data_IF_860323896707
#
_entry.id   IF_860323896707
#
_cell.length_a   1.000
_cell.length_b   1.000
_cell.length_c   1.000
_cell.angle_alpha   90.00
_cell.angle_beta   90.00
_cell.angle_gamma   90.00
#
_symmetry.space_group_name_H-M   'P 1'
#
loop_
_entity.id
_entity.type
_entity.pdbx_description
1 polymer ?
#
# COMPACT_ATOMS: atom_id res chain seq x y z
N UNK A 1 1.51 -32.86 -7.76
CA UNK A 1 2.58 -32.17 -7.18
C UNK A 1 1.79 -30.23 -7.26
N UNK A 2 1.59 -30.04 -5.88
CA UNK A 2 1.28 -28.68 -6.05
C UNK A 2 2.29 -27.71 -5.98
N UNK A 3 1.81 -26.80 -7.04
CA UNK A 3 2.51 -25.43 -7.26
C UNK A 3 2.55 -24.46 -5.89
N UNK A 4 3.71 -24.89 -5.00
CA UNK A 4 3.90 -23.55 -4.07
C UNK A 4 4.35 -21.79 -4.44
N UNK A 5 3.50 -21.38 -5.53
CA UNK A 5 4.02 -20.46 -6.25
C UNK A 5 3.20 -19.01 -5.92
N UNK A 6 2.75 -18.81 -4.75
CA UNK A 6 2.97 -17.20 -4.14
C UNK A 6 1.89 -17.33 -2.93
N UNK A 7 2.99 -16.77 -2.02
CA UNK A 7 2.69 -16.81 -0.65
C UNK A 7 1.48 -15.64 -0.03
N UNK A 8 1.21 -14.90 -1.00
CA UNK A 8 -0.01 -13.98 -1.26
C UNK A 8 -1.25 -13.99 -1.67
N UNK A 9 -2.45 -14.55 -1.55
CA UNK A 9 -3.48 -14.71 -1.84
C UNK A 9 -4.34 -13.60 -2.38
N UNK A 10 -4.02 -12.70 -3.58
CA UNK A 10 -4.34 -11.44 -4.02
C UNK A 10 -6.07 -11.42 -4.37
N UNK A 11 -6.73 -12.86 -4.60
CA UNK A 11 -8.13 -12.86 -4.78
C UNK A 11 -8.47 -12.55 -3.36
N UNK A 12 -8.36 -13.37 -2.30
CA UNK A 12 -8.66 -13.41 -0.89
C UNK A 12 -9.05 -11.94 -0.74
N UNK A 13 -7.60 -11.31 -0.44
CA UNK A 13 -6.90 -9.88 -0.14
C UNK A 13 -8.29 -8.72 -1.03
N UNK A 14 -8.45 -9.25 -2.02
CA UNK A 14 -9.67 -8.13 -2.65
C UNK A 14 -10.85 -8.46 -2.05
N UNK A 15 -11.62 -9.80 -2.00
CA UNK A 15 -12.74 -9.96 -0.51
C UNK A 15 -12.57 -9.68 0.31
N UNK A 16 -11.38 -9.86 1.44
CA UNK A 16 -11.61 -8.62 2.27
C UNK A 16 -11.41 -7.26 2.41
N UNK A 17 -10.94 -7.39 1.29
CA UNK A 17 -11.21 -5.32 1.26
C UNK A 17 -12.40 -5.20 1.22
N UNK A 18 -13.04 -5.67 0.00
CA UNK A 18 -14.74 -5.81 -0.11
C UNK A 18 -15.49 -5.79 0.77
N UNK A 19 -15.21 -6.73 1.97
CA UNK A 19 -16.21 -6.69 3.06
C UNK A 19 -16.18 -5.60 3.97
N UNK A 20 -14.50 -5.32 4.28
CA UNK A 20 -14.49 -4.44 5.07
C UNK A 20 -15.42 -2.71 4.71
N UNK A 21 -14.85 -2.55 3.29
CA UNK A 21 -15.71 -1.43 3.05
C UNK A 21 -17.19 -1.72 2.58
N UNK A 22 -17.59 -2.79 2.27
CA UNK A 22 -19.04 -3.22 2.88
C UNK A 22 -19.77 -3.17 4.11
N UNK A 23 -18.89 -3.29 4.75
CA UNK A 23 -19.57 -3.60 6.07
C UNK A 23 -19.51 -1.71 6.44
N UNK A 24 -17.96 -0.46 6.44
CA UNK A 24 -18.29 0.45 6.34
C UNK A 24 -19.45 1.61 5.44
N UNK A 25 -19.85 0.69 4.52
CA UNK A 25 -20.95 1.48 4.11
C UNK A 25 -22.24 1.10 4.96
N UNK A 26 -22.57 0.18 5.10
CA UNK A 26 -23.69 -0.56 5.84
C UNK A 26 -24.07 0.45 7.17
N UNK A 27 -22.35 0.66 7.71
CA UNK A 27 -23.13 1.55 9.07
C UNK A 27 -23.39 2.85 8.69
N UNK A 28 -22.53 3.53 7.46
CA UNK A 28 -22.81 5.29 7.05
C UNK A 28 -24.11 4.97 6.96
N UNK A 29 -25.22 3.76 6.07
CA UNK A 29 -26.08 4.02 5.80
C UNK A 29 -26.53 4.21 7.00
N UNK A 30 -26.86 3.00 7.83
CA UNK A 30 -27.15 2.55 9.11
C UNK A 30 -27.65 4.39 9.63
N UNK A 31 -25.93 5.00 10.13
CA UNK A 31 -25.84 6.46 10.35
C UNK A 31 -26.95 7.87 9.73
N UNK A 32 -27.77 7.46 8.77
CA UNK A 32 -28.03 8.04 7.47
C UNK A 32 -26.97 9.21 7.04
N UNK A 33 -25.73 8.62 7.03
CA UNK A 33 -24.71 9.90 6.96
C UNK A 33 -24.87 10.25 5.51
N UNK A 34 -24.62 11.68 5.47
CA UNK A 34 -24.62 12.48 4.39
C UNK A 34 -23.67 12.17 3.08
N UNK A 35 -22.48 11.90 3.53
CA UNK A 35 -21.33 11.28 2.86
C UNK A 35 -21.08 9.84 3.05
N UNK A 36 -20.89 9.82 1.54
CA UNK A 36 -20.68 7.92 1.53
C UNK A 36 -19.18 7.65 2.02
N UNK A 37 -19.05 6.46 1.73
CA UNK A 37 -17.72 6.19 1.00
C UNK A 37 -16.95 6.66 -0.11
N UNK A 38 -17.68 7.47 -1.12
CA UNK A 38 -17.11 7.80 -2.48
C UNK A 38 -16.73 9.31 -2.11
N UNK A 39 -17.24 9.74 -0.87
CA UNK A 39 -16.16 11.06 -0.06
C UNK A 39 -15.18 11.05 0.56
N UNK A 40 -14.66 9.70 0.70
CA UNK A 40 -13.36 9.67 1.87
C UNK A 40 -12.46 10.20 0.67
N UNK A 41 -11.37 10.78 1.22
CA UNK A 41 -10.09 10.78 0.12
C UNK A 41 -8.78 9.54 0.74
N UNK A 42 -8.43 9.30 -0.34
CA UNK A 42 -7.39 8.15 -0.31
C UNK A 42 -6.87 8.10 0.87
N UNK A 43 -6.49 9.04 1.97
CA UNK A 43 -5.73 8.67 3.38
C UNK A 43 -6.78 8.81 4.36
N UNK A 44 -7.96 8.79 3.96
CA UNK A 44 -8.60 8.32 4.84
C UNK A 44 -9.65 6.99 4.81
N UNK A 45 -9.40 6.34 3.58
CA UNK A 45 -9.31 4.88 3.20
C UNK A 45 -8.45 4.23 3.70
N UNK A 46 -7.41 4.53 3.95
CA UNK A 46 -5.87 3.91 4.61
C UNK A 46 -6.26 3.24 5.99
N UNK A 47 -6.71 3.76 6.76
CA UNK A 47 -7.16 3.17 7.82
C UNK A 47 -8.41 2.10 8.15
N UNK A 48 -9.02 2.40 7.08
CA UNK A 48 -10.70 1.27 6.79
C UNK A 48 -9.98 0.10 6.26
N UNK A 49 -8.92 0.00 5.48
CA UNK A 49 -8.40 -1.01 4.62
C UNK A 49 -7.36 -1.55 5.39
N UNK A 50 -6.82 -0.56 6.60
CA UNK A 50 -5.90 -1.19 7.13
C UNK A 50 -6.82 -2.44 8.51
N UNK A 51 -7.50 -2.19 8.96
CA UNK A 51 -8.35 -2.22 10.14
C UNK A 51 -9.18 -3.58 9.66
N UNK A 52 -9.94 -3.91 8.11
CA UNK A 52 -10.12 -5.21 7.59
C UNK A 52 -9.40 -6.22 7.16
N UNK A 53 -8.09 -5.66 7.13
CA UNK A 53 -7.18 -6.62 7.00
C UNK A 53 -6.35 -7.74 8.34
N UNK A 54 -6.27 -6.14 9.27
CA UNK A 54 -5.57 -6.93 10.36
C UNK A 54 -6.93 -7.70 11.05
N UNK A 55 -8.35 -7.68 11.03
CA UNK A 55 -9.47 -8.24 11.53
C UNK A 55 -9.28 -9.81 10.56
N UNK A 56 -8.40 -10.09 10.13
CA UNK A 56 -8.73 -11.06 9.21
C UNK A 56 -6.95 -11.59 9.82
N UNK A 57 -6.84 -10.97 10.91
CA UNK A 57 -5.13 -12.12 11.28
C UNK A 57 -3.91 -11.91 10.41
N UNK A 58 -3.56 -10.91 9.31
CA UNK A 58 -2.93 -10.61 9.16
C UNK A 58 -1.82 -9.15 9.71
N UNK A 59 -0.72 -8.81 9.57
CA UNK A 59 -0.02 -7.84 10.20
C UNK A 59 0.07 -6.99 8.88
N UNK A 60 -0.21 -5.20 9.51
CA UNK A 60 -0.43 -4.21 8.46
C UNK A 60 0.59 -3.19 9.46
N UNK A 61 1.19 -2.94 8.10
CA UNK A 61 1.96 -1.60 8.28
C UNK A 61 1.74 -0.58 7.23
N UNK A 62 1.46 0.81 8.21
CA UNK A 62 1.52 1.85 6.62
C UNK A 62 2.20 2.78 7.03
N UNK A 63 2.79 3.22 5.73
CA UNK A 63 3.63 4.43 5.38
C UNK A 63 4.96 3.96 5.58
N UNK A 64 5.09 2.48 4.97
CA UNK A 64 6.58 2.01 5.39
C UNK A 64 7.60 2.67 4.03
N UNK A 65 8.85 3.08 4.37
CA UNK A 65 9.94 3.39 3.91
C UNK A 65 10.20 2.19 3.16
N UNK A 66 10.40 2.40 1.26
CA UNK A 66 10.52 1.14 0.81
C UNK A 66 12.25 0.91 1.01
N UNK A 67 12.65 -0.51 0.35
CA UNK A 67 13.53 -1.58 1.06
C UNK A 67 14.43 -0.69 0.43
N UNK A 68 14.51 -0.16 -0.69
CA UNK A 68 15.71 0.03 -1.91
C UNK A 68 16.56 0.49 -1.43
N UNK A 69 18.04 -0.07 -1.62
CA UNK A 69 19.57 0.51 -1.17
C UNK A 69 20.07 1.39 -2.25
N UNK A 70 19.26 2.32 -1.46
CA UNK A 70 20.13 3.89 -2.34
C UNK A 70 21.08 4.37 -1.35
N UNK A 71 22.41 4.71 -2.32
CA UNK A 71 22.98 5.69 -1.60
C UNK A 71 24.21 4.82 -0.90
N UNK A 72 25.99 5.59 -0.64
CA UNK A 72 26.64 4.73 -0.40
C UNK A 72 27.36 4.56 1.18
N UNK A 73 28.02 3.88 1.43
CA UNK A 73 28.32 3.46 3.02
C UNK A 73 28.91 4.99 3.97
N UNK A 74 28.15 5.13 4.67
CA UNK A 74 28.45 6.71 5.36
C UNK A 74 26.84 7.92 5.12
N UNK A 75 26.33 7.81 3.56
CA UNK A 75 25.83 8.84 3.18
C UNK A 75 23.86 8.21 2.79
N UNK A 76 23.54 6.65 3.14
CA UNK A 76 22.06 6.08 2.94
C UNK A 76 21.28 6.93 3.53
N UNK A 77 20.23 7.17 2.98
CA UNK A 77 19.36 7.93 3.46
C UNK A 77 18.67 7.74 4.68
N UNK A 78 17.56 8.57 5.37
CA UNK A 78 17.57 8.05 6.46
C UNK A 78 15.66 7.66 5.91
N UNK A 79 14.65 7.21 7.05
CA UNK A 79 13.55 6.81 6.81
C UNK A 79 12.51 8.08 6.37
N UNK A 80 12.86 8.96 7.05
CA UNK A 80 12.07 10.72 6.20
C UNK A 80 12.39 11.07 4.96
N UNK A 81 13.63 10.14 4.42
CA UNK A 81 14.14 10.57 2.99
C UNK A 81 14.02 9.54 2.36
N UNK A 82 13.13 8.90 2.27
CA UNK A 82 12.92 7.84 1.63
C UNK A 82 11.41 7.86 1.15
N UNK A 83 10.95 7.55 -0.07
CA UNK A 83 9.56 7.59 -0.91
C UNK A 83 9.36 6.16 0.17
N UNK A 84 7.57 6.02 0.72
CA UNK A 84 6.60 5.52 1.93
C UNK A 84 5.75 4.50 0.53
N UNK A 85 5.54 3.22 1.23
CA UNK A 85 4.85 2.43 0.19
C UNK A 85 3.66 2.17 1.23
N UNK A 86 2.12 2.95 0.94
CA UNK A 86 1.00 3.15 1.91
C UNK A 86 0.69 2.29 2.84
N UNK A 87 0.30 0.42 2.53
CA UNK A 87 0.53 -0.23 2.93
C UNK A 87 1.64 -1.33 3.11
N UNK A 88 2.14 -2.39 4.09
CA UNK A 88 2.74 -3.69 3.98
C UNK A 88 2.46 -4.75 4.79
N UNK A 89 1.89 -5.61 4.19
CA UNK A 89 1.19 -6.88 4.73
C UNK A 89 2.73 -8.04 5.33
N UNK A 90 2.22 -8.41 6.25
CA UNK A 90 2.87 -9.71 7.35
C UNK A 90 2.02 -10.39 7.19
N UNK A 91 2.35 -11.86 7.24
CA UNK A 91 1.48 -13.20 7.22
C UNK A 91 0.88 -13.45 8.45
N UNK A 92 1.33 -11.90 9.48
CA UNK A 92 0.69 -12.36 10.95
C UNK A 92 1.05 -11.21 11.97
N UNK A 93 0.43 -10.30 12.80
CA UNK A 93 0.34 -9.48 13.43
C UNK A 93 1.66 -8.85 14.16
N UNK A 94 2.12 -10.04 14.80
CA UNK A 94 3.43 -10.33 15.84
C UNK A 94 4.66 -10.39 15.07
N UNK A 95 4.80 -10.67 13.50
CA UNK A 95 5.69 -10.27 12.34
C UNK A 95 6.31 -9.15 12.55
N UNK A 96 7.43 -8.72 12.48
CA UNK A 96 8.13 -7.39 12.02
C UNK A 96 8.78 -7.36 10.95
N UNK A 97 8.64 -6.17 10.31
CA UNK A 97 9.19 -5.98 8.89
C UNK A 97 10.73 -5.49 9.03
N UNK A 98 11.80 -6.44 8.53
CA UNK A 98 12.99 -5.99 8.88
C UNK A 98 13.53 -4.47 7.95
N UNK A 99 14.27 -3.90 7.99
CA UNK A 99 14.30 -2.71 7.29
C UNK A 99 16.00 -3.10 6.90
N UNK A 100 16.70 -2.92 5.88
CA UNK A 100 17.84 -3.67 5.07
C UNK A 100 18.56 -2.58 5.35
N UNK A 101 17.94 -0.86 5.15
CA UNK A 101 18.98 0.03 5.11
C UNK A 101 19.17 0.74 6.59
N UNK A 102 18.34 0.39 7.56
CA UNK A 102 18.97 0.89 9.16
C UNK A 102 19.86 -0.26 9.84
N UNK A 103 20.12 -1.62 9.47
CA UNK A 103 20.95 -2.64 9.51
C UNK A 103 22.07 -2.27 8.99
N UNK A 104 22.23 -2.05 7.35
CA UNK A 104 23.58 -1.30 6.86
C UNK A 104 23.83 0.23 7.55
N UNK A 105 22.87 1.20 7.89
CA UNK A 105 23.32 2.15 8.27
C UNK A 105 23.91 1.87 9.61
N UNK A 106 23.59 1.08 11.00
CA UNK A 106 24.59 0.43 11.74
C UNK A 106 25.37 0.16 11.49
N UNK A 107 25.71 -1.17 10.71
CA UNK A 107 26.42 -1.16 9.98
C UNK A 107 27.75 -0.32 9.72
N UNK A 108 27.97 0.93 9.03
CA UNK A 108 28.71 1.91 8.59
C UNK A 108 28.98 2.53 9.84
N UNK A 109 28.06 3.17 10.81
CA UNK A 109 28.71 3.68 12.06
C UNK A 109 29.30 2.54 13.08
N UNK A 110 29.04 1.42 12.73
CA UNK A 110 30.50 0.56 13.92
C UNK A 110 31.33 0.37 12.69
N UNK A 111 31.56 0.52 11.47
CA UNK A 111 32.42 0.37 11.09
C UNK A 111 33.36 2.01 10.65
N UNK A 112 32.88 3.04 11.40
CA UNK A 112 33.11 4.25 11.15
C UNK A 112 33.33 4.77 10.07
N UNK A 113 32.45 4.62 8.81
CA UNK A 113 32.09 5.35 7.53
C UNK A 113 31.21 6.47 7.45
N UNK A 114 30.90 6.84 8.69
CA UNK A 114 30.23 8.06 9.07
C UNK A 114 30.66 9.69 8.21
N UNK A 115 29.99 10.67 8.43
CA UNK A 115 30.20 12.03 7.68
C UNK A 115 31.23 12.10 9.15
N UNK A 116 32.16 13.03 9.15
CA UNK A 116 33.18 13.34 10.51
C UNK A 116 32.81 13.87 11.85
N UNK A 117 31.46 14.44 11.70
CA UNK A 117 30.65 14.40 13.34
C UNK A 117 30.28 13.35 13.86
N UNK A 118 30.46 12.03 13.27
CA UNK A 118 29.35 11.12 13.63
C UNK A 118 30.86 9.71 14.08
N UNK A 119 31.45 9.59 13.82
CA UNK A 119 32.90 8.66 13.62
C UNK A 119 32.54 8.74 15.66
N UNK A 120 32.48 7.05 15.78
CA UNK A 120 32.46 7.17 16.58
C UNK A 120 33.43 7.60 17.75
N UNK A 121 33.63 8.41 18.80
CA UNK A 121 34.93 8.43 19.39
C UNK A 121 35.07 7.14 20.12
N UNK A 122 36.18 6.87 20.21
CA UNK A 122 36.81 5.44 21.21
C UNK A 122 35.85 5.57 22.34
N UNK A 123 35.37 6.01 22.62
CA UNK A 123 34.82 6.35 24.41
C UNK A 123 33.34 6.71 24.51
N UNK A 124 32.58 5.83 22.89
CA UNK A 124 31.09 5.37 23.39
C UNK A 124 30.86 4.52 24.16
N UNK A 125 32.13 3.34 24.19
CA UNK A 125 32.09 2.70 24.92
C UNK A 125 31.59 2.28 26.13
N UNK A 126 30.96 3.29 27.02
CA UNK A 126 31.33 3.24 28.28
C UNK A 126 29.69 4.35 28.67
N UNK A 127 28.56 4.36 27.79
CA UNK A 127 27.15 5.29 28.26
C UNK A 127 26.48 4.28 27.16
N UNK A 128 26.08 3.86 26.25
CA UNK A 128 25.38 2.95 26.23
C UNK A 128 24.51 1.77 26.73
N UNK A 129 22.98 2.08 27.44
CA UNK A 129 22.78 1.01 28.19
C UNK A 129 22.30 -0.27 26.91
N UNK A 130 22.71 -1.19 27.63
CA UNK A 130 22.48 -2.54 26.32
C UNK A 130 21.15 -2.22 25.70
N UNK A 131 20.81 -2.35 24.46
CA UNK A 131 20.42 -2.17 23.28
C UNK A 131 19.39 -3.49 24.38
N UNK A 132 17.81 -3.10 24.40
CA UNK A 132 17.22 -3.75 25.21
C UNK A 132 17.14 -5.21 24.34
N UNK A 133 17.10 -6.14 25.16
CA UNK A 133 17.38 -7.82 24.63
C UNK A 133 16.10 -8.03 23.36
N UNK A 134 16.30 -8.25 22.53
CA UNK A 134 15.06 -8.42 21.32
C UNK A 134 13.95 -9.32 22.38
N UNK A 135 13.11 -8.86 22.07
CA UNK A 135 12.10 -9.24 22.76
C UNK A 135 11.49 -10.68 22.47
N UNK A 136 11.94 -12.17 23.19
CA UNK A 136 11.77 -13.23 22.93
C UNK A 136 10.33 -13.50 22.24
N UNK A 137 10.34 -13.83 21.35
CA UNK A 137 9.26 -14.12 20.16
C UNK A 137 8.70 -13.42 19.21
N UNK A 138 9.29 -12.14 18.90
CA UNK A 138 9.15 -11.06 17.52
C UNK A 138 9.84 -12.19 16.11
N UNK A 139 8.85 -12.73 15.21
CA UNK A 139 9.39 -13.13 14.14
C UNK A 139 9.74 -12.14 13.41
N UNK A 140 10.87 -11.92 12.50
CA UNK A 140 11.23 -10.72 11.63
C UNK A 140 10.53 -11.49 9.75
N UNK A 141 9.92 -10.79 9.37
CA UNK A 141 9.86 -11.29 7.95
C UNK A 141 11.15 -10.08 7.02
N UNK A 142 11.54 -10.93 5.85
CA UNK A 142 12.45 -10.04 4.90
C UNK A 142 11.82 -9.14 4.03
N UNK A 143 11.54 -7.39 3.83
CA UNK A 143 10.81 -6.92 2.70
C UNK A 143 10.64 -7.37 1.31
N UNK A 144 10.78 -9.03 0.38
CA UNK A 144 11.29 -9.92 -0.21
C UNK A 144 10.04 -10.73 -0.16
N UNK A 145 10.01 -11.35 1.68
CA UNK A 145 8.54 -11.92 1.63
C UNK A 145 7.40 -11.02 2.10
N UNK A 146 7.39 -9.85 1.69
CA UNK A 146 6.19 -9.06 3.02
C UNK A 146 6.00 -8.23 1.63
N UNK A 147 4.38 -8.56 1.42
CA UNK A 147 3.41 -7.80 0.20
C UNK A 147 3.77 -6.43 0.60
N UNK A 148 3.62 -5.14 -0.57
CA UNK A 148 3.83 -3.81 -0.43
C UNK A 148 3.02 -3.20 -1.41
N UNK A 149 1.76 -2.54 -0.71
CA UNK A 149 0.48 -2.61 -1.45
C UNK A 149 0.76 -0.84 -1.49
N UNK A 150 0.69 -0.32 -2.62
CA UNK A 150 0.45 1.19 -2.98
C UNK A 150 -1.62 0.92 -3.27
N UNK A 151 -1.94 1.74 -2.48
CA UNK A 151 -3.58 2.65 -2.77
C UNK A 151 -3.77 3.42 -3.16
N UNK A 152 -4.83 3.27 -4.57
CA UNK A 152 -5.50 4.37 -5.07
C UNK A 152 -7.05 4.66 -4.92
N UNK A 153 -7.41 5.61 -4.91
CA UNK A 153 -8.62 5.83 -4.39
C UNK A 153 -9.12 6.49 -5.59
N UNK A 154 -10.11 6.00 -6.71
CA UNK A 154 -10.72 7.64 -8.03
C UNK A 154 -12.55 7.52 -8.07
N UNK A 155 -12.55 8.08 -8.05
CA UNK A 155 -14.29 8.49 -8.76
C UNK A 155 -14.85 8.88 -9.75
N UNK A 156 -15.61 8.39 -10.22
CA UNK A 156 -15.91 9.00 -11.56
C UNK A 156 -17.13 10.20 -11.05
N UNK A 157 -17.83 10.34 -9.91
CA UNK A 157 -18.18 11.69 -8.96
C UNK A 157 -17.32 11.95 -8.34
N UNK A 158 -17.37 13.27 -8.00
CA UNK A 158 -16.51 13.50 -6.69
C UNK A 158 -16.62 14.96 -6.20
N UNK A 159 -16.31 15.52 -4.42
CA UNK A 159 -16.94 16.28 -4.08
C UNK A 159 -15.31 16.88 -4.07
N UNK A 160 -15.51 18.33 -5.27
CA UNK A 160 -14.70 19.32 -5.30
C UNK A 160 -15.39 20.86 -4.89
N UNK A 161 -14.49 21.03 -3.68
CA UNK A 161 -15.16 22.34 -2.83
C UNK A 161 -15.81 22.15 -2.28
N UNK A 162 -16.29 20.85 -1.70
CA UNK A 162 -17.73 20.09 -0.90
C UNK A 162 -18.91 20.49 -1.95
N UNK A 163 -18.65 20.49 -3.18
CA UNK A 163 -19.74 20.21 -4.34
C UNK A 163 -19.37 18.89 -5.36
N UNK A 164 -20.48 17.75 -4.91
CA UNK A 164 -20.58 16.93 -5.73
C UNK A 164 -20.74 17.19 -6.91
N UNK A 165 -19.87 16.67 -8.37
CA UNK A 165 -20.00 16.89 -9.71
C UNK A 165 -19.31 15.38 -10.08
N UNK A 166 -18.93 15.73 -11.82
CA UNK A 166 -18.67 14.18 -12.05
C UNK A 166 -16.84 15.29 -12.09
N UNK A 167 -15.85 14.01 -12.21
CA UNK A 167 -14.40 13.98 -12.21
C UNK A 167 -13.98 14.22 -13.12
N UNK A 168 -13.66 15.66 -13.71
CA UNK A 168 -12.85 16.12 -14.68
C UNK A 168 -11.49 15.61 -15.25
N UNK A 169 -10.84 14.98 -13.81
CA UNK A 169 -9.59 14.65 -13.79
C UNK A 169 -9.93 13.08 -13.84
N UNK A 170 -11.09 12.35 -14.35
CA UNK A 170 -11.15 11.20 -13.88
C UNK A 170 -10.30 9.76 -14.25
N UNK A 171 -10.08 10.46 -15.83
CA UNK A 171 -9.39 9.54 -16.76
C UNK A 171 -8.02 9.47 -16.61
N UNK A 172 -7.27 10.59 -16.13
CA UNK A 172 -6.17 11.06 -16.11
C UNK A 172 -5.75 10.41 -14.67
N UNK A 173 -6.32 10.44 -13.50
CA UNK A 173 -6.47 9.96 -12.46
C UNK A 173 -6.05 8.53 -12.24
N UNK A 174 -7.56 7.80 -12.80
CA UNK A 174 -7.36 6.45 -13.01
C UNK A 174 -6.01 5.64 -14.08
N UNK A 175 -5.84 6.29 -15.17
CA UNK A 175 -4.81 5.69 -15.97
C UNK A 175 -3.61 6.26 -15.48
N UNK A 176 -3.32 7.53 -15.26
CA UNK A 176 -1.98 8.02 -14.95
C UNK A 176 -1.31 7.96 -13.43
N UNK A 177 -2.30 7.82 -12.59
CA UNK A 177 -2.22 6.97 -10.85
C UNK A 177 -1.35 5.63 -11.09
N UNK A 178 -2.46 5.08 -11.84
CA UNK A 178 -2.20 3.29 -11.63
C UNK A 178 -0.79 3.21 -12.35
N UNK A 179 -0.64 3.57 -13.59
CA UNK A 179 0.75 3.69 -14.31
C UNK A 179 2.06 4.22 -13.03
N UNK A 180 1.94 5.28 -12.47
CA UNK A 180 2.94 5.07 -11.74
C UNK A 180 2.99 4.59 -10.78
N UNK A 181 2.28 4.32 -10.30
CA UNK A 181 2.14 3.22 -9.09
C UNK A 181 2.82 2.24 -9.34
N UNK A 182 2.28 1.35 -10.26
CA UNK A 182 3.29 0.29 -10.71
C UNK A 182 4.54 0.65 -11.52
N UNK A 183 4.85 1.30 -12.17
CA UNK A 183 6.28 1.97 -12.07
C UNK A 183 7.16 1.85 -11.19
N UNK A 184 6.68 2.61 -10.25
CA UNK A 184 6.93 2.65 -8.46
C UNK A 184 7.37 1.45 -7.85
N UNK A 185 6.38 0.47 -8.22
CA UNK A 185 7.06 -1.01 -7.40
C UNK A 185 7.80 -1.55 -8.69
N UNK A 186 7.77 -1.81 -9.21
CA UNK A 186 8.47 -2.20 -10.95
C UNK A 186 9.66 -1.72 -10.14
N UNK A 187 10.39 -0.59 -9.86
CA UNK A 187 11.69 0.08 -9.88
C UNK A 187 12.47 -0.61 -8.66
N UNK A 188 11.24 -1.44 -7.69
CA UNK A 188 12.15 -1.76 -5.99
C UNK A 188 12.49 -2.87 -6.27
N UNK A 189 13.75 -3.62 -6.59
CA UNK A 189 14.34 -4.33 -6.14
C UNK A 189 14.06 -5.38 -5.44
N UNK A 190 13.79 -5.11 -4.02
CA UNK A 190 13.22 -5.84 -2.69
C UNK A 190 11.92 -6.04 -2.61
N UNK A 191 11.57 -5.70 -3.60
CA UNK A 191 9.74 -5.70 -3.33
C UNK A 191 9.56 -6.71 -4.83
N UNK A 192 9.55 -8.17 -3.60
CA UNK A 192 9.15 -9.18 -4.88
C UNK A 192 7.38 -9.60 -5.17
N UNK A 193 6.58 -9.23 -3.89
CA UNK A 193 5.20 -9.42 -3.81
C UNK A 193 4.65 -8.19 -3.55
N UNK A 194 4.61 -6.87 -4.87
CA UNK A 194 4.12 -5.39 -5.21
C UNK A 194 2.95 -5.95 -5.32
N UNK A 195 1.90 -4.66 -5.35
CA UNK A 195 0.46 -4.95 -5.84
C UNK A 195 0.05 -3.35 -5.58
N UNK A 196 -0.58 -2.85 -6.67
CA UNK A 196 -1.39 -1.56 -6.81
C UNK A 196 -3.16 -2.09 -6.66
N UNK A 197 -3.47 -1.32 -5.21
CA UNK A 197 -4.97 -1.43 -5.01
C UNK A 197 -5.42 -0.15 -5.54
N UNK A 198 -6.54 -0.51 -6.59
CA UNK A 198 -7.40 0.53 -6.80
C UNK A 198 -8.65 0.18 -5.93
N UNK A 199 -9.52 1.47 -5.36
CA UNK A 199 -10.85 1.22 -5.32
C UNK A 199 -11.64 2.41 -6.09
N UNK A 200 -12.12 1.68 -7.12
CA UNK A 200 -12.95 2.39 -7.65
C UNK A 200 -14.43 2.37 -7.66
N UNK A 201 -14.66 4.16 -7.24
CA UNK A 201 -15.90 4.55 -7.55
C UNK A 201 -16.54 4.90 -8.76
N UNK A 202 -18.06 4.56 -9.62
CA UNK A 202 -18.43 4.45 -10.41
C UNK A 202 -20.34 4.64 -10.71
N UNK A 203 -20.66 5.14 -11.57
CA UNK A 203 -21.94 4.67 -11.26
C UNK A 203 -22.79 3.55 -11.68
N UNK A 204 -21.87 2.37 -12.37
CA UNK A 204 -22.07 1.22 -12.58
C UNK A 204 -21.24 0.35 -12.75
N UNK A 205 -21.76 -0.72 -12.67
CA UNK A 205 -20.96 -2.11 -12.82
C UNK A 205 -20.06 -2.18 -14.91
N UNK A 206 -21.03 -1.79 -15.07
CA UNK A 206 -20.49 -1.89 -16.75
C UNK A 206 -19.37 -1.26 -17.02
N UNK A 207 -19.37 0.60 -16.71
CA UNK A 207 -18.70 1.46 -16.19
C UNK A 207 -17.21 1.01 -15.88
N UNK A 208 -17.15 0.38 -14.69
CA UNK A 208 -15.70 -0.21 -13.56
C UNK A 208 -15.25 -0.78 -14.86
N UNK A 209 -16.05 -2.04 -15.56
CA UNK A 209 -15.07 -3.12 -15.58
C UNK A 209 -14.28 -2.55 -17.29
N UNK A 210 -15.44 -1.77 -18.14
CA UNK A 210 -14.69 -1.01 -19.03
C UNK A 210 -13.74 0.02 -18.72
N UNK A 211 -13.53 0.88 -17.59
CA UNK A 211 -12.53 2.08 -17.28
C UNK A 211 -11.69 1.30 -16.58
N UNK A 212 -11.44 0.44 -16.00
CA UNK A 212 -10.49 -0.66 -15.48
C UNK A 212 -9.55 -1.86 -16.23
N UNK A 213 -10.42 -2.08 -17.66
CA UNK A 213 -9.48 -2.54 -19.11
C UNK A 213 -9.11 -1.98 -19.47
N UNK A 214 -8.86 -0.52 -19.94
CA UNK A 214 -9.11 0.64 -20.58
C UNK A 214 -7.81 1.28 -19.71
N UNK A 215 -7.67 0.85 -18.37
CA UNK A 215 -6.65 1.51 -17.62
C UNK A 215 -5.31 0.38 -17.50
N UNK A 216 -5.73 -0.65 -17.57
CA UNK A 216 -4.98 -1.69 -17.73
C UNK A 216 -3.96 -1.86 -18.96
N UNK A 217 -4.57 -1.87 -20.11
CA UNK A 217 -3.80 -1.38 -21.36
C UNK A 217 -3.27 -0.41 -21.99
N UNK A 218 -3.45 0.74 -21.17
CA UNK A 218 -2.69 1.42 -21.28
C UNK A 218 -1.53 1.64 -20.18
N UNK A 219 -0.93 0.23 -19.25
CA UNK A 219 -0.10 0.17 -18.51
C UNK A 219 0.65 -0.63 -19.51
N UNK A 220 -0.14 -1.56 -20.29
CA UNK A 220 0.82 -2.94 -20.84
C UNK A 220 1.61 -1.55 -22.12
N UNK A 221 0.74 -0.61 -22.72
CA UNK A 221 1.10 0.13 -23.71
C UNK A 221 2.44 0.96 -23.62
N UNK A 222 2.72 1.03 -22.29
CA UNK A 222 3.80 1.59 -21.26
C UNK A 222 4.72 0.88 -21.18
N UNK A 223 4.85 -0.34 -21.60
CA UNK A 223 5.96 -1.71 -20.82
C UNK A 223 5.96 -2.21 -20.00
N UNK A 224 4.91 -2.01 -18.83
CA UNK A 224 4.42 -1.99 -17.10
C UNK A 224 4.19 -3.81 -17.13
N UNK A 225 4.97 -4.28 -16.26
CA UNK A 225 4.76 -5.58 -15.84
C UNK A 225 3.54 -5.84 -14.68
N UNK A 226 2.76 -6.51 -14.87
CA UNK A 226 1.96 -6.47 -13.76
C UNK A 226 1.05 -8.29 -14.23
N UNK A 227 0.80 -9.03 -13.39
CA UNK A 227 0.12 -10.27 -13.26
C UNK A 227 -1.10 -9.66 -13.49
N UNK A 228 -1.95 -11.09 -13.73
CA UNK A 228 -3.55 -10.63 -14.06
C UNK A 228 -4.30 -10.25 -12.51
N UNK A 229 -5.12 -9.28 -13.08
CA UNK A 229 -5.55 -8.58 -11.74
C UNK A 229 -6.77 -9.64 -11.11
N UNK A 230 -6.93 -8.84 -9.92
CA UNK A 230 -7.94 -9.78 -9.41
C UNK A 230 -8.74 -8.67 -8.65
N UNK A 231 -10.20 -8.90 -8.85
CA UNK A 231 -11.51 -7.73 -8.57
C UNK A 231 -12.51 -8.24 -7.57
N UNK A 232 -12.93 -7.39 -6.75
CA UNK A 232 -14.30 -7.49 -5.79
C UNK A 232 -14.89 -6.73 -5.93
N UNK A 233 -16.36 -6.83 -5.97
CA UNK A 233 -17.11 -5.69 -6.25
C UNK A 233 -18.41 -5.34 -5.06
N UNK A 234 -19.11 -4.59 -5.01
CA UNK A 234 -20.23 -3.93 -4.43
C UNK A 234 -21.10 -3.05 -4.74
N UNK A 235 -22.54 -2.76 -4.61
CA UNK A 235 -23.26 -1.59 -4.21
C UNK A 235 -23.60 -0.47 -3.30
N UNK A 236 -23.02 0.46 -3.89
CA UNK A 236 -22.89 1.47 -2.45
C UNK A 236 -24.77 2.51 -2.58
N UNK A 237 -24.90 2.82 -1.74
CA UNK A 237 -25.85 3.60 -1.87
C UNK A 237 -25.34 5.39 -2.66
N UNK A 238 -25.91 5.25 -3.19
CA UNK A 238 -25.55 6.30 -4.89
C UNK A 238 -26.36 8.18 -3.83
N UNK A 239 -25.10 8.72 -3.50
CA UNK A 239 -25.17 10.14 -2.99
C UNK A 239 -24.76 11.02 -4.29
N UNK A 240 -24.07 10.89 -5.19
CA UNK A 240 -23.07 11.96 -5.80
C UNK A 240 -23.45 11.56 -7.21
N UNK A 241 -23.89 10.50 -7.53
CA UNK A 241 -23.84 9.72 -9.09
C UNK A 241 -22.62 8.51 -8.86
N UNK A 242 -22.33 8.27 -8.32
CA UNK A 242 -21.20 6.62 -8.05
C UNK A 242 -22.51 5.70 -7.33
N UNK A 243 -22.98 4.12 -8.02
CA UNK A 243 -23.70 3.46 -6.98
C UNK A 243 -22.96 1.83 -7.06
N UNK A 244 -21.81 1.81 -7.34
CA UNK A 244 -20.50 0.77 -7.42
C UNK A 244 -19.16 1.11 -6.86
N UNK A 245 -18.79 0.21 -6.10
CA UNK A 245 -17.85 0.03 -5.57
C UNK A 245 -16.88 -1.07 -6.08
N UNK A 246 -15.65 -0.68 -6.52
CA UNK A 246 -14.93 -1.93 -7.12
C UNK A 246 -13.17 -1.96 -6.76
N UNK A 247 -13.41 -2.95 -6.40
CA UNK A 247 -11.64 -3.16 -5.47
C UNK A 247 -10.92 -3.76 -6.94
N UNK A 248 -9.35 -3.08 -7.08
CA UNK A 248 -8.79 -4.05 -8.33
C UNK A 248 -7.63 -4.15 -7.58
N UNK A 249 -6.91 -5.29 -7.26
CA UNK A 249 -5.45 -5.51 -6.80
C UNK A 249 -5.35 -5.88 -7.79
N UNK A 250 -3.73 -5.29 -8.30
CA UNK A 250 -2.62 -5.33 -9.95
C UNK A 250 -1.28 -5.95 -9.15
N UNK A 251 -1.18 -7.36 -8.89
CA UNK A 251 0.09 -7.29 -8.64
C UNK A 251 1.18 -7.21 -9.69
N UNK A 252 2.36 -7.39 -8.91
CA UNK A 252 3.43 -6.90 -9.85
C UNK A 252 4.14 -7.94 -10.14
#
# INVERSE_FOLDING_TARGET
>A
MANHSSMWDWPRLAEIVRDGLADRERLLREEQAVYGLDSLRELEMHPILADSILAQGLGVWRERAYPSMVGTPGARPGKSARDRCDLVLTPSPDITLADPIETHREQDWLLGKGTREHTPSLFVDLSTPPSPAPMPGLREILPDDAAWIEIKVVAQFAFTHGVPGPNSAYSSELTGSLARDLAKLNSEPLVRHGAVMLVLFTQDERTAEHDVSIALHRCLDRDLRFRAPHSARFAILDRVGNARCTIVIVPT
#
